data_IF_114829822181
#
_entry.id   IF_114829822181
#
_cell.length_a   1.000
_cell.length_b   1.000
_cell.length_c   1.000
_cell.angle_alpha   90.00
_cell.angle_beta   90.00
_cell.angle_gamma   90.00
#
_symmetry.space_group_name_H-M   'P 1'
#
loop_
_entity.id
_entity.type
_entity.pdbx_description
1 polymer ?
#
# COMPACT_ATOMS: atom_id res chain seq x y z
N UNK A 1 23.25 2.83 -5.70
CA UNK A 1 21.97 2.35 -4.64
C UNK A 1 22.98 1.76 -3.67
N UNK A 2 22.39 1.42 -2.80
CA UNK A 2 23.15 0.82 -1.48
C UNK A 2 22.12 0.28 -0.30
N UNK A 3 21.60 -1.02 -0.44
CA UNK A 3 20.87 -2.44 -0.44
C UNK A 3 21.22 -2.43 2.15
N UNK A 4 21.01 -1.81 2.48
CA UNK A 4 21.09 -2.18 4.07
C UNK A 4 20.23 -3.28 4.84
N UNK A 5 20.06 -4.47 4.85
CA UNK A 5 19.05 -5.11 6.28
C UNK A 5 19.82 -5.46 7.59
N UNK A 6 18.80 -5.19 8.34
CA UNK A 6 19.32 -5.47 10.10
C UNK A 6 20.90 -4.72 9.97
N UNK A 7 21.28 -3.73 9.46
CA UNK A 7 22.63 -3.05 9.78
C UNK A 7 23.62 -3.63 8.57
N UNK A 8 23.50 -4.56 7.79
CA UNK A 8 24.35 -5.12 7.23
C UNK A 8 24.19 -4.77 5.60
N UNK A 9 25.44 -4.02 4.64
CA UNK A 9 25.27 -4.25 3.17
C UNK A 9 25.30 -5.30 2.59
N UNK A 10 24.04 -5.68 1.64
CA UNK A 10 23.44 -6.73 0.98
C UNK A 10 23.92 -6.32 -0.10
N UNK A 11 24.36 -5.07 -0.87
CA UNK A 11 24.23 -4.45 -2.15
C UNK A 11 24.82 -5.68 -3.08
N UNK A 12 26.23 -6.20 -2.63
CA UNK A 12 26.81 -7.22 -4.16
C UNK A 12 26.01 -8.54 -3.90
N UNK A 13 25.19 -8.53 -3.29
CA UNK A 13 24.58 -9.97 -3.20
C UNK A 13 23.17 -10.16 -3.82
N UNK A 14 22.79 -8.65 -3.94
CA UNK A 14 21.52 -8.99 -4.10
C UNK A 14 21.49 -9.05 -5.99
N UNK A 15 20.20 -10.08 -6.81
CA UNK A 15 19.86 -10.61 -7.96
C UNK A 15 19.18 -10.03 -8.46
N UNK A 16 18.02 -9.85 -7.71
CA UNK A 16 16.50 -8.67 -7.88
C UNK A 16 16.77 -8.52 -7.17
N UNK A 17 16.03 -6.84 -7.49
CA UNK A 17 15.45 -6.02 -6.40
C UNK A 17 14.37 -5.70 -7.38
N UNK A 18 12.70 -5.52 -6.40
CA UNK A 18 11.72 -4.66 -7.16
C UNK A 18 11.21 -4.11 -5.67
N UNK A 19 10.26 -2.67 -6.38
CA UNK A 19 9.73 -1.84 -5.56
C UNK A 19 8.33 -1.96 -6.43
N UNK A 20 7.23 -2.27 -5.72
CA UNK A 20 5.78 -2.12 -5.87
C UNK A 20 5.15 -0.87 -4.92
N UNK A 21 5.04 0.33 -5.70
CA UNK A 21 4.24 0.90 -5.19
C UNK A 21 3.09 1.29 -5.84
N UNK A 22 1.58 1.40 -5.30
CA UNK A 22 0.29 1.68 -5.44
C UNK A 22 -0.15 2.33 -4.75
N UNK A 23 -1.06 3.65 -5.43
CA UNK A 23 -2.15 4.32 -4.84
C UNK A 23 -3.33 3.80 -3.71
N UNK A 24 -3.59 2.19 -4.05
CA UNK A 24 -4.76 1.87 -3.81
C UNK A 24 -4.14 0.94 -2.55
N UNK A 25 -2.36 0.80 -2.36
CA UNK A 25 -1.98 0.37 -1.00
C UNK A 25 -1.83 1.51 -0.17
N UNK A 26 -1.76 0.65 1.28
CA UNK A 26 -1.16 1.72 2.31
C UNK A 26 0.30 2.08 2.22
N UNK A 27 0.95 0.94 1.55
CA UNK A 27 2.50 0.64 2.09
C UNK A 27 2.88 0.42 0.60
N UNK A 28 4.17 0.73 0.13
CA UNK A 28 5.01 0.19 -0.80
C UNK A 28 5.54 -1.29 -0.60
N UNK A 29 6.15 -2.00 -1.16
CA UNK A 29 6.66 -3.15 -0.72
C UNK A 29 7.93 -3.58 -1.94
N UNK A 30 9.23 -3.66 -1.04
CA UNK A 30 10.29 -3.90 -2.09
C UNK A 30 10.84 -5.72 -1.61
N UNK A 31 10.37 -6.06 -2.24
CA UNK A 31 10.94 -7.52 -2.90
C UNK A 31 12.64 -7.70 -3.13
N UNK A 32 13.22 -8.62 -1.97
CA UNK A 32 14.73 -8.82 -2.64
C UNK A 32 15.28 -10.17 -2.71
N UNK A 33 16.01 -10.57 -3.70
CA UNK A 33 16.21 -12.24 -3.86
C UNK A 33 17.89 -11.91 -3.72
N UNK A 34 18.30 -12.83 -2.82
CA UNK A 34 19.76 -12.94 -2.77
C UNK A 34 20.05 -14.28 -3.39
N UNK A 35 21.25 -14.57 -3.97
CA UNK A 35 21.54 -15.78 -4.17
C UNK A 35 22.81 -15.97 -3.44
N UNK A 36 23.17 -17.57 -3.04
CA UNK A 36 24.37 -17.80 -2.38
C UNK A 36 24.93 -19.02 -3.51
N UNK A 37 26.16 -18.34 -3.92
CA UNK A 37 26.77 -19.90 -4.76
C UNK A 37 27.14 -21.28 -3.68
N UNK A 38 26.68 -21.81 -3.44
CA UNK A 38 27.15 -23.27 -2.88
C UNK A 38 28.32 -23.92 -3.57
N UNK A 39 29.14 -23.44 -4.05
CA UNK A 39 30.51 -24.04 -4.24
C UNK A 39 31.09 -25.24 -3.48
N UNK A 40 30.87 -24.81 -1.94
CA UNK A 40 31.81 -25.92 -1.42
C UNK A 40 30.80 -26.28 0.36
N UNK A 41 29.75 -26.67 -0.24
CA UNK A 41 28.84 -27.46 1.13
C UNK A 41 28.76 -25.72 1.99
N UNK A 42 29.30 -24.40 2.01
CA UNK A 42 28.76 -23.51 3.02
C UNK A 42 28.35 -22.31 2.66
N UNK A 43 27.19 -22.23 3.33
CA UNK A 43 26.30 -20.67 2.76
C UNK A 43 26.73 -19.95 3.79
N UNK A 44 27.49 -18.48 2.84
CA UNK A 44 27.60 -17.43 4.35
C UNK A 44 26.30 -16.92 5.10
N UNK A 45 27.05 -16.61 6.13
CA UNK A 45 25.58 -16.39 7.13
C UNK A 45 25.50 -15.33 7.54
N UNK A 46 24.83 -14.85 6.30
CA UNK A 46 24.13 -13.34 5.94
C UNK A 46 22.65 -13.97 6.26
N UNK A 47 22.03 -13.86 7.84
CA UNK A 47 20.60 -14.27 7.50
C UNK A 47 19.96 -12.58 7.84
N UNK A 48 18.44 -12.79 6.95
CA UNK A 48 18.15 -11.43 6.95
C UNK A 48 16.45 -12.24 7.91
N UNK A 49 16.01 -11.58 9.11
CA UNK A 49 14.87 -12.01 9.74
C UNK A 49 13.58 -11.22 9.66
N UNK A 50 12.39 -11.73 9.62
CA UNK A 50 11.63 -10.89 9.95
C UNK A 50 11.67 -9.80 11.36
N UNK A 51 11.52 -8.91 10.58
CA UNK A 51 12.01 -7.72 11.98
C UNK A 51 13.09 -6.47 11.54
N UNK A 52 13.90 -7.07 10.70
CA UNK A 52 15.10 -6.35 10.37
C UNK A 52 14.34 -5.19 9.39
N UNK A 53 15.27 -3.96 9.78
CA UNK A 53 15.22 -3.08 9.48
C UNK A 53 15.49 -3.56 7.71
N UNK A 54 15.14 -2.99 6.46
CA UNK A 54 15.61 -3.11 5.02
C UNK A 54 15.39 -1.31 4.64
N UNK A 55 16.41 -0.70 4.01
CA UNK A 55 16.32 0.50 3.97
C UNK A 55 17.37 0.57 2.68
N UNK A 56 16.89 1.16 1.55
CA UNK A 56 17.55 0.88 -0.03
C UNK A 56 17.69 2.89 -0.13
N UNK A 57 19.06 3.01 -0.29
CA UNK A 57 19.43 4.60 -0.83
C UNK A 57 19.18 4.34 -1.90
N UNK A 58 19.72 5.84 -2.74
CA UNK A 58 20.34 5.87 -4.36
C UNK A 58 20.90 7.30 -3.72
N UNK A 59 22.18 7.64 -3.97
CA UNK A 59 22.96 8.56 -4.11
C UNK A 59 23.11 9.32 -2.79
N UNK A 60 23.02 8.72 -1.33
CA UNK A 60 22.89 8.87 -0.23
C UNK A 60 20.99 9.16 -0.03
N UNK A 61 20.59 9.56 -1.12
CA UNK A 61 18.76 9.61 -0.84
C UNK A 61 18.05 8.53 0.02
N UNK A 62 17.14 8.25 0.17
CA UNK A 62 16.55 7.25 1.18
C UNK A 62 15.20 6.91 -0.10
N UNK A 63 15.69 5.95 -0.77
CA UNK A 63 14.74 5.26 -1.91
C UNK A 63 13.19 4.46 -1.52
N UNK A 64 13.64 3.53 0.05
CA UNK A 64 12.78 3.00 0.33
C UNK A 64 13.31 2.49 1.75
N UNK A 65 12.24 2.77 2.65
CA UNK A 65 12.28 2.34 4.40
C UNK A 65 11.11 1.42 4.31
N UNK A 66 11.23 0.19 5.14
CA UNK A 66 10.13 -0.57 5.74
C UNK A 66 11.30 -1.79 7.01
N UNK A 67 10.30 -2.58 7.12
CA UNK A 67 10.79 -3.77 7.86
C UNK A 67 10.21 -4.94 7.13
N UNK A 68 11.62 -5.98 6.96
CA UNK A 68 10.94 -7.60 6.80
C UNK A 68 9.73 -8.23 7.17
N UNK A 69 9.08 -8.45 6.74
CA UNK A 69 8.24 -9.62 7.09
C UNK A 69 7.83 -10.60 6.67
N UNK A 70 8.28 -11.08 5.62
CA UNK A 70 8.62 -12.08 4.83
C UNK A 70 9.97 -12.46 4.34
N UNK A 71 10.54 -13.85 4.60
CA UNK A 71 11.48 -14.33 4.61
C UNK A 71 11.23 -15.99 3.48
N UNK A 72 11.95 -15.88 2.66
CA UNK A 72 11.80 -17.48 2.28
C UNK A 72 13.23 -17.85 1.54
N UNK A 73 13.30 -19.41 1.59
CA UNK A 73 14.41 -19.90 1.02
C UNK A 73 13.95 -21.02 -0.12
N UNK A 74 14.13 -20.72 -1.45
CA UNK A 74 14.10 -21.33 -2.60
C UNK A 74 15.21 -22.12 -3.43
N UNK A 75 14.80 -23.60 -3.40
CA UNK A 75 15.79 -24.56 -4.09
C UNK A 75 17.04 -25.00 -3.02
N UNK A 76 17.72 -26.08 -3.71
CA UNK A 76 18.79 -26.72 -3.09
C UNK A 76 20.37 -25.74 -3.38
N UNK A 77 20.07 -24.91 -3.97
CA UNK A 77 20.90 -23.93 -3.86
C UNK A 77 21.30 -22.62 -3.43
N UNK A 78 19.64 -22.79 -2.35
CA UNK A 78 19.69 -21.58 -1.31
C UNK A 78 19.46 -20.02 -1.48
N UNK A 79 18.43 -20.28 -2.72
CA UNK A 79 18.53 -18.54 -3.12
C UNK A 79 17.56 -17.87 -1.98
N UNK A 80 17.90 -17.36 -1.17
CA UNK A 80 17.09 -16.35 -0.06
C UNK A 80 16.50 -15.10 -0.71
N UNK A 81 15.24 -14.87 -0.22
CA UNK A 81 14.32 -13.95 -0.66
C UNK A 81 13.53 -13.56 0.82
N UNK A 82 13.32 -11.88 0.58
CA UNK A 82 12.40 -11.50 1.45
C UNK A 82 11.56 -10.13 1.16
N UNK A 83 10.23 -10.20 1.69
CA UNK A 83 9.72 -8.94 1.82
C UNK A 83 9.73 -8.15 2.67
N UNK A 84 9.96 -6.93 2.49
CA UNK A 84 10.35 -5.21 3.01
C UNK A 84 9.12 -4.61 2.54
N UNK A 85 7.97 -4.15 4.04
CA UNK A 85 7.09 -3.17 4.21
C UNK A 85 7.41 -1.95 4.56
N UNK A 86 6.70 -0.77 4.50
CA UNK A 86 6.93 0.59 4.90
C UNK A 86 5.83 0.31 6.14
N UNK A 87 6.17 1.27 7.24
CA UNK A 87 5.47 1.11 8.66
C UNK A 87 3.93 1.56 8.30
N UNK A 88 3.60 2.21 7.15
CA UNK A 88 2.38 2.23 6.73
C UNK A 88 1.61 1.36 6.58
N UNK A 89 2.01 0.28 6.15
CA UNK A 89 1.15 -1.55 6.24
C UNK A 89 0.41 -1.51 7.43
N UNK A 90 1.07 -0.77 8.72
CA UNK A 90 0.13 -1.44 9.84
C UNK A 90 -1.24 -0.59 10.04
N UNK A 91 -1.76 0.61 9.03
CA UNK A 91 -2.79 1.10 8.63
C UNK A 91 -3.92 0.19 8.23
N UNK A 92 -3.41 -0.72 7.70
CA UNK A 92 -4.43 -1.84 6.54
C UNK A 92 -4.26 -3.47 7.94
N UNK A 93 -3.44 -3.40 9.00
CA UNK A 93 -3.91 -4.60 9.61
C UNK A 93 -4.33 -3.94 11.24
N UNK A 94 -4.28 -2.68 11.51
CA UNK A 94 -4.19 -2.10 13.45
C UNK A 94 -6.31 -1.83 12.75
N UNK A 95 -6.91 -2.81 14.22
CA UNK A 95 -7.69 -1.68 14.11
C UNK A 95 -7.74 -0.64 15.10
N UNK A 96 -8.65 0.91 14.66
CA UNK A 96 -8.99 1.79 15.32
C UNK A 96 -10.17 2.03 15.56
N UNK A 97 -10.42 1.65 17.02
CA UNK A 97 -12.16 2.03 17.99
C UNK A 97 -12.57 3.47 18.20
N UNK A 98 -13.42 3.84 17.88
CA UNK A 98 -14.21 5.22 18.52
C UNK A 98 -15.14 5.76 17.39
N UNK A 99 -15.57 6.92 17.83
CA UNK A 99 -16.23 7.99 17.22
C UNK A 99 -15.72 8.57 16.23
N UNK A 100 -15.92 8.82 15.33
CA UNK A 100 -15.04 9.88 14.47
C UNK A 100 -16.28 11.17 13.78
N UNK A 101 -16.29 12.29 14.48
CA UNK A 101 -17.18 13.39 14.51
C UNK A 101 -16.28 14.54 14.17
N UNK A 102 -14.87 14.74 13.91
CA UNK A 102 -14.28 15.77 13.85
C UNK A 102 -14.05 16.18 11.95
N UNK A 103 -13.10 17.21 11.84
CA UNK A 103 -12.27 17.13 10.31
C UNK A 103 -11.40 15.78 9.95
N UNK A 104 -11.95 15.72 8.61
CA UNK A 104 -11.06 14.51 8.09
C UNK A 104 -9.46 13.78 8.62
N UNK A 105 -8.95 15.85 8.71
CA UNK A 105 -7.68 15.46 8.70
C UNK A 105 -7.56 15.06 10.24
N UNK A 106 -8.49 15.85 11.34
CA UNK A 106 -8.40 15.48 13.02
C UNK A 106 -8.52 14.11 13.22
N UNK A 107 -9.52 13.36 12.13
CA UNK A 107 -9.77 12.22 12.02
C UNK A 107 -8.90 10.66 11.81
N UNK A 108 -8.36 11.07 10.63
CA UNK A 108 -7.20 10.36 10.11
C UNK A 108 -6.10 10.38 11.29
N UNK A 109 -5.45 11.70 11.19
CA UNK A 109 -4.66 11.76 12.59
C UNK A 109 -4.83 11.08 13.25
N UNK A 110 -5.65 11.11 14.30
CA UNK A 110 -6.22 9.82 15.27
C UNK A 110 -5.91 8.76 15.03
N UNK A 111 -6.42 8.45 13.58
CA UNK A 111 -6.22 6.72 13.26
C UNK A 111 -4.43 6.31 13.06
N UNK A 112 -3.91 7.15 12.26
CA UNK A 112 -2.37 6.95 12.15
C UNK A 112 -1.66 7.11 13.64
N UNK A 113 -1.95 7.79 14.37
CA UNK A 113 -1.25 7.89 15.41
C UNK A 113 -1.60 6.64 16.38
N UNK A 114 -3.22 6.25 16.83
CA UNK A 114 -3.15 4.79 16.95
C UNK A 114 -2.57 3.85 16.65
N UNK A 115 -1.53 3.71 15.36
CA UNK A 115 -1.10 2.71 14.84
C UNK A 115 0.74 2.81 15.03
N UNK A 116 0.81 4.13 16.24
CA UNK A 116 2.01 4.27 16.37
C UNK A 116 2.86 4.94 15.60
N UNK A 117 2.10 5.36 14.36
CA UNK A 117 2.67 6.32 13.44
C UNK A 117 2.60 7.70 13.22
N UNK A 118 3.78 8.39 12.63
CA UNK A 118 3.46 9.88 12.33
C UNK A 118 2.45 10.24 11.24
N UNK A 119 1.55 11.02 11.21
CA UNK A 119 0.77 11.93 10.83
C UNK A 119 1.81 13.40 9.82
N UNK A 120 1.77 12.97 8.71
CA UNK A 120 2.46 13.86 7.56
C UNK A 120 1.13 14.86 7.23
N UNK A 121 1.16 15.51 6.08
CA UNK A 121 0.08 16.22 5.01
C UNK A 121 -1.23 15.40 5.18
N UNK A 122 -1.57 16.65 6.14
CA UNK A 122 -3.56 15.72 6.11
C UNK A 122 -4.50 17.08 5.48
N UNK A 123 -4.68 16.83 3.97
CA UNK A 123 -5.64 17.78 3.85
C UNK A 123 -6.76 17.34 4.70
N UNK A 124 -7.68 19.12 4.81
CA UNK A 124 -8.59 19.53 5.70
C UNK A 124 -9.64 19.52 4.84
N UNK A 125 -10.61 18.01 5.16
CA UNK A 125 -11.59 18.16 4.05
C UNK A 125 -12.87 18.15 5.51
N UNK A 126 -14.17 18.37 5.40
CA UNK A 126 -15.54 17.81 5.76
C UNK A 126 -15.39 16.14 6.20
N UNK A 127 -15.89 15.67 7.08
CA UNK A 127 -16.38 14.40 7.45
C UNK A 127 -17.75 14.23 7.77
N UNK A 128 -18.52 13.29 7.58
CA UNK A 128 -19.88 13.52 8.21
C UNK A 128 -19.21 11.99 9.49
N UNK A 129 -19.92 12.03 10.63
CA UNK A 129 -19.73 11.32 11.85
C UNK A 129 -19.87 10.02 11.38
N UNK A 130 -19.19 9.18 11.58
CA UNK A 130 -19.03 7.75 11.71
C UNK A 130 -18.71 6.94 13.16
N UNK A 131 -19.05 5.66 13.28
CA UNK A 131 -17.80 5.19 14.29
C UNK A 131 -17.11 3.94 13.70
N UNK A 132 -16.37 3.41 14.72
CA UNK A 132 -15.89 1.95 14.08
C UNK A 132 -15.79 1.07 15.09
N UNK A 133 -17.04 1.23 16.16
CA UNK A 133 -17.40 -0.06 16.89
C UNK A 133 -17.34 -1.81 15.72
N UNK A 134 -17.74 -1.32 14.62
CA UNK A 134 -17.31 -2.70 13.98
C UNK A 134 -16.31 -3.43 13.54
N UNK A 135 -14.91 -2.77 13.98
CA UNK A 135 -13.24 -2.57 13.85
C UNK A 135 -12.95 -2.51 12.46
N UNK A 136 -13.07 -1.73 12.63
CA UNK A 136 -12.62 -0.78 10.96
C UNK A 136 -11.10 -0.37 11.30
N UNK A 137 -10.48 -1.51 10.10
CA UNK A 137 -8.94 -0.66 10.60
C UNK A 137 -8.72 0.67 10.28
N UNK A 138 -7.46 1.22 10.34
CA UNK A 138 -6.56 2.57 10.67
C UNK A 138 -6.76 3.11 8.77
N UNK A 139 -6.79 2.42 8.16
CA UNK A 139 -7.00 2.40 6.58
C UNK A 139 -7.93 2.71 6.12
N UNK A 140 -9.66 1.87 6.57
CA UNK A 140 -10.67 2.15 6.44
C UNK A 140 -11.36 3.65 7.12
N UNK A 141 -11.23 3.60 8.50
CA UNK A 141 -11.48 5.32 9.16
C UNK A 141 -10.73 6.11 7.89
N UNK A 142 -9.53 5.59 7.14
CA UNK A 142 -8.89 7.34 6.32
C UNK A 142 -9.84 7.09 5.18
N UNK A 143 -10.02 6.04 4.92
CA UNK A 143 -11.00 6.12 3.32
C UNK A 143 -12.41 6.41 3.45
N UNK A 144 -12.62 6.13 5.05
CA UNK A 144 -14.50 6.64 5.13
C UNK A 144 -13.98 8.33 5.22
N UNK A 145 -13.01 8.80 5.97
CA UNK A 145 -12.53 10.30 6.63
C UNK A 145 -12.84 10.89 4.72
N UNK A 146 -12.32 10.57 3.87
CA UNK A 146 -11.50 11.39 2.53
C UNK A 146 -12.54 10.89 1.23
N UNK A 147 -13.17 9.60 1.17
CA UNK A 147 -13.27 9.09 -0.07
C UNK A 147 -12.53 8.44 -1.41
N UNK A 148 -12.99 8.04 -2.37
CA UNK A 148 -11.91 7.57 -3.37
C UNK A 148 -11.17 8.37 -4.33
N UNK A 149 -11.38 9.89 -3.75
CA UNK A 149 -10.39 11.24 -4.34
C UNK A 149 -9.27 11.20 -3.43
N UNK A 150 -8.38 10.32 -2.84
CA UNK A 150 -7.63 10.47 -1.82
C UNK A 150 -6.90 8.91 -2.00
N UNK A 151 -5.61 9.12 -1.88
CA UNK A 151 -5.06 8.24 -1.40
C UNK A 151 -3.91 8.36 -0.25
N UNK A 152 -3.64 6.74 0.70
CA UNK A 152 -1.92 7.05 1.30
C UNK A 152 -0.99 7.12 1.41
N UNK A 153 -0.27 7.82 0.91
CA UNK A 153 1.22 7.47 1.13
C UNK A 153 2.27 7.78 2.27
N UNK A 154 3.43 7.19 1.97
CA UNK A 154 4.89 7.72 3.19
C UNK A 154 6.02 8.45 2.81
N UNK A 155 6.14 9.66 3.55
CA UNK A 155 6.78 10.42 2.78
C UNK A 155 7.70 10.50 4.47
N UNK A 156 9.60 10.59 4.03
CA UNK A 156 10.06 10.99 4.87
C UNK A 156 10.03 10.43 6.36
N UNK A 157 9.71 8.93 6.69
CA UNK A 157 8.86 9.03 7.50
C UNK A 157 7.09 8.99 7.77
N UNK A 158 6.82 9.98 7.28
CA UNK A 158 5.62 10.13 7.86
C UNK A 158 4.37 9.78 7.41
N UNK A 159 3.35 9.14 7.52
CA UNK A 159 2.04 9.05 6.78
C UNK A 159 1.24 10.22 6.43
N UNK A 160 0.95 10.43 4.94
CA UNK A 160 0.39 11.17 4.67
C UNK A 160 -0.72 11.14 3.74
N UNK A 161 -2.09 12.04 3.21
CA UNK A 161 -3.40 11.58 2.73
C UNK A 161 -3.25 12.81 1.57
N UNK A 162 -3.06 12.04 0.20
CA UNK A 162 -2.70 12.92 -0.60
C UNK A 162 -3.83 12.80 -1.82
N UNK A 163 -4.48 14.02 -2.23
CA UNK A 163 -5.69 13.94 -3.35
C UNK A 163 -4.89 13.28 -4.65
N UNK A 164 -5.73 12.33 -5.33
CA UNK A 164 -5.77 11.75 -6.94
C UNK A 164 -5.88 12.79 -7.46
N UNK A 165 -4.85 12.98 -8.40
CA UNK A 165 -4.92 13.95 -9.57
C UNK A 165 -4.11 13.34 -11.21
N UNK A 166 -4.74 14.11 -12.03
CA UNK A 166 -3.92 13.42 -13.23
C UNK A 166 -2.85 14.64 -13.41
N UNK A 167 -1.71 13.87 -13.91
CA UNK A 167 -0.13 14.87 -14.13
C UNK A 167 -0.14 14.18 -15.82
N UNK A 168 0.15 14.96 -16.42
CA UNK A 168 0.68 14.70 -18.20
C UNK A 168 2.03 14.05 -18.04
N UNK A 169 2.15 12.91 -17.94
CA UNK A 169 3.92 12.72 -18.03
C UNK A 169 4.08 12.30 -19.27
N UNK A 170 5.20 13.25 -19.97
CA UNK A 170 5.66 13.44 -21.32
C UNK A 170 6.66 12.03 -21.42
N UNK A 171 6.22 11.39 -22.24
CA UNK A 171 7.09 9.88 -22.17
C UNK A 171 8.15 10.21 -23.67
N UNK A 172 9.67 10.53 -23.37
CA UNK A 172 10.68 10.05 -24.02
C UNK A 172 10.35 8.72 -24.69
N UNK A 173 10.18 8.48 -25.82
CA UNK A 173 10.48 7.43 -26.71
C UNK A 173 11.97 6.36 -26.76
N UNK A 174 12.66 7.33 -26.39
CA UNK A 174 14.16 6.56 -26.45
C UNK A 174 14.50 5.96 -25.25
N UNK A 175 13.70 6.15 -24.14
CA UNK A 175 14.27 6.15 -22.43
C UNK A 175 13.06 4.98 -22.88
N UNK A 176 12.28 4.75 -23.06
CA UNK A 176 11.06 3.40 -23.35
C UNK A 176 11.56 2.11 -23.85
N UNK A 177 11.65 1.05 -22.88
CA UNK A 177 12.53 -0.22 -23.10
C UNK A 177 10.93 -0.87 -23.52
N UNK A 178 9.96 -1.09 -22.73
CA UNK A 178 8.72 -1.79 -22.82
C UNK A 178 7.44 -0.95 -22.94
N UNK A 179 6.18 -1.75 -23.53
CA UNK A 179 4.93 -1.27 -23.36
C UNK A 179 4.12 -1.89 -23.40
N UNK A 180 3.62 -2.50 -22.12
CA UNK A 180 2.30 -3.28 -21.87
C UNK A 180 1.12 -3.21 -21.90
N UNK A 181 0.17 -3.24 -22.84
CA UNK A 181 -1.11 -2.76 -22.76
C UNK A 181 -1.91 -3.60 -22.75
N UNK A 182 -3.22 -3.66 -21.54
CA UNK A 182 -4.01 -4.68 -21.25
C UNK A 182 -5.56 -4.09 -21.25
N UNK A 183 -6.61 -4.43 -21.90
CA UNK A 183 -7.66 -3.75 -21.52
C UNK A 183 -8.63 -5.33 -21.34
N UNK A 184 -9.45 -5.33 -20.21
CA UNK A 184 -10.24 -6.20 -19.64
C UNK A 184 -11.61 -5.94 -19.56
N UNK A 185 -12.51 -6.68 -20.27
CA UNK A 185 -13.82 -6.16 -19.57
C UNK A 185 -14.34 -7.32 -18.25
N UNK A 186 -13.61 -7.59 -17.24
CA UNK A 186 -13.84 -8.84 -16.25
C UNK A 186 -14.79 -8.77 -15.91
N UNK A 187 -14.38 -7.45 -14.84
CA UNK A 187 -15.14 -6.43 -14.18
C UNK A 187 -16.53 -5.50 -14.30
N UNK A 188 -16.54 -5.66 -15.97
CA UNK A 188 -17.41 -4.51 -16.33
C UNK A 188 -18.84 -5.37 -16.35
N UNK A 189 -19.84 -4.43 -15.57
CA UNK A 189 -20.99 -4.99 -15.55
C UNK A 189 -21.79 -3.72 -16.17
N UNK A 190 -23.00 -3.89 -16.94
CA UNK A 190 -23.60 -3.71 -17.68
C UNK A 190 -24.86 -2.61 -17.29
N UNK A 191 -25.51 -2.92 -15.88
CA UNK A 191 -26.68 -2.31 -15.21
C UNK A 191 -25.71 -2.59 -13.42
N UNK A 192 -25.79 -1.38 -12.46
CA UNK A 192 -25.69 -1.35 -11.29
C UNK A 192 -27.04 -0.96 -10.89
N UNK A 193 -27.82 -1.75 -9.90
CA UNK A 193 -29.05 -1.09 -9.02
C UNK A 193 -28.54 -0.92 -7.42
N UNK A 194 -28.35 0.09 -7.13
CA UNK A 194 -28.14 0.29 -5.81
C UNK A 194 -29.28 0.24 -4.87
N UNK A 195 -29.85 -0.22 -4.42
CA UNK A 195 -31.33 -0.15 -3.28
C UNK A 195 -30.51 -0.05 -1.38
N UNK A 196 -31.38 1.05 -1.54
CA UNK A 196 -31.52 1.73 0.19
C UNK A 196 -32.38 1.01 1.08
N UNK A 197 -32.21 0.22 1.71
CA UNK A 197 -33.03 -0.45 2.50
C UNK A 197 -34.09 -0.06 3.16
N UNK A 198 -34.27 1.44 3.18
CA UNK A 198 -35.40 1.91 3.54
C UNK A 198 -36.50 2.64 2.73
N UNK A 199 -36.50 1.86 1.36
CA UNK A 199 -37.67 1.77 0.39
C UNK A 199 -38.65 0.64 0.17
N UNK A 200 -38.54 -0.22 1.22
CA UNK A 200 -39.45 -1.76 1.51
C UNK A 200 -40.40 -1.14 1.99
N UNK A 201 -41.35 -0.03 2.19
CA UNK A 201 -42.80 0.27 2.59
C UNK A 201 -43.12 1.41 1.23
N UNK A 202 -43.84 0.58 0.03
CA UNK A 202 -44.32 1.70 -0.71
C UNK A 202 -44.45 1.23 -2.15
N UNK A 203 -44.87 0.26 -2.78
CA UNK A 203 -46.06 -0.09 -4.17
C UNK A 203 -44.93 -0.46 -5.13
N UNK A 204 -45.39 -1.29 -5.40
CA UNK A 204 -45.23 -2.06 -7.06
C UNK A 204 -45.47 -0.85 -8.34
N UNK A 205 -44.42 0.02 -8.19
CA UNK A 205 -44.50 0.13 -9.81
C UNK A 205 -44.45 -0.67 -10.83
N UNK A 206 -45.01 -0.37 -12.20
CA UNK A 206 -45.58 -1.42 -12.94
C UNK A 206 -44.14 -1.22 -14.17
N UNK A 207 -43.65 -2.15 -14.30
CA UNK A 207 -42.35 -2.04 -15.60
C UNK A 207 -43.46 -1.80 -16.70
N UNK A 208 -43.25 -0.82 -17.59
CA UNK A 208 -43.72 -1.10 -19.26
C UNK A 208 -42.79 -1.04 -19.62
N UNK A 209 -42.94 -2.15 -20.36
CA UNK A 209 -41.97 -2.74 -21.41
C UNK A 209 -42.03 -1.79 -23.16
N UNK A 210 -41.34 -0.69 -22.50
CA UNK A 210 -40.95 0.19 -24.09
C UNK A 210 -40.19 -0.43 -24.65
N UNK A 211 -40.10 -1.53 -25.93
CA UNK A 211 -39.26 -1.38 -26.86
C UNK A 211 -38.79 -0.52 -27.44
N UNK A 212 -37.05 -0.10 -27.82
CA UNK A 212 -36.73 -0.51 -28.71
C UNK A 212 -34.82 -0.71 -29.10
#
# INVERSE_FOLDING_TARGET
>A
MTLTVGGRDLTSLCVSLDIKDNIYSCSSVMSCSIVFENHDGYLPPIFVYCGDEAVLTDNEEVIFKGMVLEVGVVGKDGIFSFEAYEDSHRLAKNQVYGIFSCSASENARRAIEACGLKAGALPNESCRPFNSYGGLTAKRVIDECYGDGYYIGMKDGFVGVYKTGRSEIGLNSEVIFNIVSKSSARDMVNFVSLTDSKDNEGTPSKRDHGRY
#
